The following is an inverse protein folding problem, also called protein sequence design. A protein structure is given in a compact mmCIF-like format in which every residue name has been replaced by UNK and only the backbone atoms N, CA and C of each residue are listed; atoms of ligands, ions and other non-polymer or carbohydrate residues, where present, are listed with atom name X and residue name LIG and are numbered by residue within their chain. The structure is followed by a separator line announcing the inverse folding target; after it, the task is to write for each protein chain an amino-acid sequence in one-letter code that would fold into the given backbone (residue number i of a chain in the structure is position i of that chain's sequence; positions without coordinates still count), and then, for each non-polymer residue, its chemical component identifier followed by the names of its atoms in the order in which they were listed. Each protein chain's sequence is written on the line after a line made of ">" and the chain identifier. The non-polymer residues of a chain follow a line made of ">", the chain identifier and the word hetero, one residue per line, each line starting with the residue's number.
data_IF_034139765992
#
_entry.id   IF_034139765992
#
_cell.length_a   1.000
_cell.length_b   1.000
_cell.length_c   1.000
_cell.angle_alpha   90.00
_cell.angle_beta   90.00
_cell.angle_gamma   90.00
#
_symmetry.space_group_name_H-M   'P 1'
#
loop_
_entity.id
_entity.type
_entity.pdbx_description
1 polymer ?
#
# COMPACT_ATOMS: atom_id res chain seq x y z
N UNK A 1 2.87 21.01 -1.35
CA UNK A 1 4.04 20.44 -0.41
C UNK A 1 2.50 19.51 0.08
N UNK A 2 2.46 18.47 0.36
CA UNK A 2 1.16 17.78 1.34
C UNK A 2 2.11 17.74 2.62
N UNK A 3 1.41 18.30 3.49
CA UNK A 3 2.13 18.47 4.98
C UNK A 3 1.75 16.98 5.82
N UNK A 4 0.34 16.93 5.22
CA UNK A 4 -0.27 15.71 6.50
C UNK A 4 -1.87 15.04 5.61
N UNK A 5 -2.07 14.10 5.87
CA UNK A 5 -3.15 13.17 5.48
C UNK A 5 -3.90 12.89 6.33
N UNK A 6 -5.58 12.94 6.90
CA UNK A 6 -6.41 12.90 7.77
C UNK A 6 -7.42 11.39 7.92
N UNK A 7 -7.84 11.50 6.52
CA UNK A 7 -8.39 9.82 6.52
C UNK A 7 -8.09 8.65 6.30
N UNK A 8 -8.83 7.88 6.72
CA UNK A 8 -8.13 6.54 6.54
C UNK A 8 -7.15 6.17 5.43
N UNK A 9 -6.34 5.37 5.59
CA UNK A 9 -5.34 5.29 4.27
C UNK A 9 -5.07 3.65 4.60
N UNK A 10 -5.12 2.96 3.80
CA UNK A 10 -4.36 1.73 2.72
C UNK A 10 -2.83 1.96 1.96
N UNK A 11 -1.84 1.87 2.10
CA UNK A 11 -0.96 1.70 1.45
C UNK A 11 -0.64 0.11 0.91
N UNK A 12 -0.56 -0.71 0.05
CA UNK A 12 -0.39 -1.62 -0.24
C UNK A 12 0.72 -1.82 -1.41
N UNK A 13 1.39 -2.19 -1.00
CA UNK A 13 2.72 -2.49 -2.32
C UNK A 13 3.66 -3.96 -2.03
N UNK A 14 3.87 -4.29 -3.43
CA UNK A 14 4.55 -4.84 -4.31
C UNK A 14 5.79 -5.12 -3.53
N UNK A 15 6.16 -6.56 -3.10
CA UNK A 15 8.14 -6.55 -2.90
C UNK A 15 9.13 -7.11 -3.78
N UNK A 16 8.30 -7.69 -5.28
CA UNK A 16 9.22 -8.39 -5.97
C UNK A 16 10.22 -7.32 -6.60
N UNK A 17 11.31 -7.64 -7.17
CA UNK A 17 12.57 -6.84 -7.24
C UNK A 17 11.83 -5.69 -8.85
N UNK A 18 10.91 -5.71 -9.22
CA UNK A 18 10.18 -4.81 -10.08
C UNK A 18 9.49 -4.26 -10.04
N UNK A 19 9.18 -4.14 -8.22
CA UNK A 19 8.68 -2.50 -7.44
C UNK A 19 9.19 -1.57 -7.86
N UNK A 20 8.34 -0.48 -8.38
CA UNK A 20 8.82 0.76 -8.60
C UNK A 20 9.00 1.66 -7.04
N UNK A 21 8.19 1.35 -6.35
CA UNK A 21 8.27 2.21 -4.73
C UNK A 21 9.32 1.44 -3.70
N UNK A 22 9.89 2.31 -3.43
CA UNK A 22 11.03 2.35 -2.33
C UNK A 22 10.67 2.08 -0.72
N UNK A 23 11.42 1.80 0.06
CA UNK A 23 11.68 1.81 1.61
C UNK A 23 11.77 3.29 1.98
N UNK A 24 11.61 4.08 1.33
CA UNK A 24 11.84 6.05 1.13
C UNK A 24 10.61 6.47 0.79
N UNK A 25 9.76 5.91 -0.38
CA UNK A 25 8.52 6.36 -0.87
C UNK A 25 7.61 6.02 0.74
N UNK A 26 7.29 4.61 1.09
CA UNK A 26 6.72 4.22 2.20
C UNK A 26 6.85 4.92 3.44
N UNK A 27 8.06 5.21 3.73
CA UNK A 27 8.42 6.69 5.28
C UNK A 27 7.87 7.66 4.64
N UNK A 28 8.23 8.60 3.46
CA UNK A 28 7.52 9.77 3.11
C UNK A 28 5.87 9.32 3.68
N UNK A 29 5.41 8.44 3.24
CA UNK A 29 4.04 8.66 3.48
C UNK A 29 3.37 8.12 4.73
N UNK A 30 4.10 7.58 5.43
CA UNK A 30 3.97 7.01 6.92
C UNK A 30 4.10 8.64 7.94
N UNK A 31 5.26 9.31 7.37
CA UNK A 31 5.29 10.77 8.03
C UNK A 31 3.85 11.37 8.02
N UNK A 32 3.61 11.36 6.56
CA UNK A 32 2.34 12.35 6.27
C UNK A 32 0.87 12.07 6.90
N UNK A 33 1.43 10.38 6.90
CA UNK A 33 -0.44 9.69 7.72
C UNK A 33 0.20 8.42 8.93
N UNK A 34 0.38 8.99 9.73
CA UNK A 34 0.99 7.48 10.77
C UNK A 34 0.09 6.92 10.63
N UNK A 35 -1.13 6.81 10.69
CA UNK A 35 -2.28 6.11 10.89
C UNK A 35 -2.34 5.11 9.64
N UNK A 36 -1.57 5.22 8.50
CA UNK A 36 -1.91 3.94 7.32
C UNK A 36 -1.45 3.16 7.58
N UNK A 37 -2.67 2.19 7.27
CA UNK A 37 -2.25 0.53 7.72
C UNK A 37 -0.99 0.37 6.45
N UNK A 38 -0.41 -0.74 6.56
CA UNK A 38 0.44 -0.61 4.97
C UNK A 38 0.91 -2.39 5.06
N UNK A 39 0.54 -2.47 4.37
CA UNK A 39 0.34 -3.55 3.46
C UNK A 39 1.32 -4.38 2.21
N UNK A 40 2.45 -5.04 2.85
CA UNK A 40 3.21 -5.61 2.05
C UNK A 40 3.03 -7.11 1.19
N UNK A 41 2.73 -7.32 -0.31
CA UNK A 41 2.95 -8.45 -0.75
C UNK A 41 3.87 -8.71 -1.41
N UNK A 42 4.35 -10.26 -1.01
CA UNK A 42 5.45 -10.48 -1.54
C UNK A 42 5.59 -11.21 -2.72
N UNK A 43 4.46 -11.50 -3.30
CA UNK A 43 4.23 -12.55 -4.63
C UNK A 43 4.09 -11.11 -5.48
N UNK A 44 3.77 -9.66 -5.73
CA UNK A 44 3.78 -8.64 -6.45
C UNK A 44 4.71 -7.70 -6.70
N UNK A 45 4.68 -6.97 -7.60
CA UNK A 45 5.97 -6.03 -8.33
C UNK A 45 5.17 -4.78 -8.49
N UNK A 46 5.27 -4.22 -9.30
CA UNK A 46 4.58 -2.62 -9.51
C UNK A 46 2.84 -3.04 -9.86
N UNK A 47 2.71 -3.78 -10.19
CA UNK A 47 1.66 -3.88 -10.60
C UNK A 47 0.42 -4.86 -9.71
N UNK A 48 0.26 -4.48 -8.59
CA UNK A 48 -0.13 -5.71 -7.71
C UNK A 48 -1.50 -6.24 -8.01
N UNK A 49 -2.48 -5.16 -8.71
CA UNK A 49 -3.93 -5.67 -9.27
C UNK A 49 -3.82 -6.59 -10.27
N UNK A 50 -2.42 -6.79 -11.25
CA UNK A 50 -2.19 -7.52 -12.30
C UNK A 50 -1.45 -8.81 -11.39
N UNK A 51 -0.79 -8.64 -10.37
CA UNK A 51 0.10 -10.15 -9.99
C UNK A 51 -0.20 -10.64 -8.94
N UNK A 52 -1.42 -9.68 -8.01
CA UNK A 52 -2.35 -10.87 -6.93
C UNK A 52 -4.03 -10.09 -7.24
N UNK A 53 -4.47 -10.21 -7.89
CA UNK A 53 -6.32 -9.64 -8.02
C UNK A 53 -6.86 -9.70 -6.85
N UNK A 54 -6.26 -11.50 -6.08
CA UNK A 54 -8.00 -11.95 -4.99
C UNK A 54 -6.76 -11.37 -4.32
N UNK A 55 -5.66 -11.15 -3.62
CA UNK A 55 -5.27 -10.61 -2.27
C UNK A 55 -5.55 -9.54 -2.25
N UNK A 56 -5.44 -8.93 -3.03
CA UNK A 56 -5.42 -6.85 -3.25
C UNK A 56 -7.09 -6.80 -3.11
N UNK A 57 -7.66 -7.75 -3.89
CA UNK A 57 -9.27 -7.54 -3.27
C UNK A 57 -9.88 -7.83 -1.86
N UNK A 58 -9.01 -8.75 -1.47
CA UNK A 58 -9.48 -9.32 -0.15
C UNK A 58 -9.07 -8.18 1.21
N UNK A 59 -7.92 -7.63 0.92
CA UNK A 59 -7.71 -6.03 1.77
C UNK A 59 -8.54 -5.19 1.58
N UNK A 60 -9.12 -4.82 0.14
CA UNK A 60 -9.62 -3.91 0.00
C UNK A 60 -11.10 -4.04 0.50
N UNK A 61 -11.64 -5.92 0.64
CA UNK A 61 -12.74 -5.88 1.22
C UNK A 61 -12.51 -5.65 2.51
N UNK A 62 -11.42 -5.61 3.13
CA UNK A 62 -11.55 -5.73 4.71
C UNK A 62 -11.27 -4.62 5.22
N UNK A 63 -10.23 -3.48 4.71
CA UNK A 63 -10.27 -2.17 4.90
C UNK A 63 -11.61 -1.10 4.42
N UNK A 64 -12.80 -1.49 3.43
CA UNK A 64 -13.92 -1.24 3.51
C UNK A 64 -14.98 -1.48 4.44
N UNK A 65 -14.69 -2.69 5.23
CA UNK A 65 -15.64 -3.02 5.92
C UNK A 65 -16.88 -4.07 4.93
N UNK A 66 -16.44 -4.62 4.08
CA UNK A 66 -17.22 -4.87 3.18
C UNK A 66 -17.04 -6.70 2.45
#
# INVERSE_FOLDING_TARGET
>A
MVSGFGKPLMFVRGMRKQSVVSDEDEAELVKRAPHARVEHIAEAGHSVQGDTPLELAALIRDFAGL
#
